data_IF_952902013687
#
_entry.id   IF_952902013687
#
_cell.length_a   1.000
_cell.length_b   1.000
_cell.length_c   1.000
_cell.angle_alpha   90.00
_cell.angle_beta   90.00
_cell.angle_gamma   90.00
#
_symmetry.space_group_name_H-M   'P 1'
#
loop_
_entity.id
_entity.type
_entity.pdbx_description
1 polymer ?
#
# COMPACT_ATOMS: atom_id res chain seq x y z
N UNK A 1 8.91 2.85 16.17
CA UNK A 1 7.29 2.44 15.59
C UNK A 1 7.98 1.66 14.36
N UNK A 2 7.97 0.23 14.11
CA UNK A 2 7.75 -0.67 13.49
C UNK A 2 6.63 -0.15 11.96
N UNK A 3 7.60 -0.20 10.60
CA UNK A 3 6.61 -0.01 9.19
C UNK A 3 6.05 -1.23 9.01
N UNK A 4 4.02 -1.26 8.86
CA UNK A 4 4.11 -2.35 8.29
C UNK A 4 2.69 -2.17 7.01
N UNK A 5 2.20 -3.22 6.38
CA UNK A 5 1.43 -3.55 5.15
C UNK A 5 0.85 -4.20 5.95
N UNK A 6 -0.61 -3.96 6.17
CA UNK A 6 -2.00 -5.37 6.72
C UNK A 6 -2.85 -5.14 5.19
N UNK A 7 -2.80 -6.47 4.52
CA UNK A 7 -4.10 -6.86 3.84
C UNK A 7 -5.24 -6.81 4.47
N UNK A 8 -6.10 -5.96 4.04
CA UNK A 8 -7.69 -6.25 4.48
C UNK A 8 -8.47 -7.15 3.77
N UNK A 9 -10.08 -7.74 4.62
CA UNK A 9 -10.61 -8.43 3.75
C UNK A 9 -11.49 -7.93 2.71
N UNK A 10 -11.34 -6.78 2.43
CA UNK A 10 -11.86 -5.92 1.61
C UNK A 10 -11.10 -5.65 0.08
N UNK A 11 -9.89 -6.04 0.20
CA UNK A 11 -8.76 -5.52 -0.34
C UNK A 11 -8.42 -4.25 -0.50
N UNK A 12 -8.85 -4.10 0.54
CA UNK A 12 -7.72 -2.58 0.75
C UNK A 12 -6.19 -2.65 1.51
N UNK A 13 -5.84 -1.92 1.55
CA UNK A 13 -4.42 -2.18 2.62
C UNK A 13 -4.10 -1.12 3.39
N UNK A 14 -4.03 -1.58 4.86
CA UNK A 14 -3.51 -0.59 6.29
C UNK A 14 -2.06 -0.36 6.05
N UNK A 15 -1.65 0.65 5.53
CA UNK A 15 -0.29 0.99 5.85
C UNK A 15 0.03 1.53 7.27
N UNK A 16 1.08 1.41 7.85
CA UNK A 16 1.76 2.09 9.44
C UNK A 16 2.91 2.89 8.76
N UNK A 17 3.22 3.98 8.64
CA UNK A 17 4.53 4.49 9.01
C UNK A 17 5.29 4.76 9.97
N UNK A 18 6.56 4.80 10.24
CA UNK A 18 7.49 5.05 10.99
C UNK A 18 7.17 5.92 12.44
N UNK A 19 6.27 7.20 12.14
CA UNK A 19 5.77 8.30 13.00
C UNK A 19 4.40 7.92 13.69
N UNK A 20 4.26 6.31 13.39
CA UNK A 20 2.89 6.02 14.31
C UNK A 20 1.52 6.23 13.88
N UNK A 21 1.51 7.24 12.68
CA UNK A 21 0.52 7.02 11.83
C UNK A 21 0.28 6.26 11.22
N UNK A 22 -1.19 5.86 10.66
CA UNK A 22 -1.78 4.58 9.71
C UNK A 22 -3.12 5.49 9.03
N UNK A 23 -2.91 4.24 7.72
CA UNK A 23 -3.88 4.77 6.48
C UNK A 23 -3.79 3.72 6.13
N UNK A 24 -5.85 3.66 6.00
CA UNK A 24 -6.25 2.42 4.97
C UNK A 24 -6.04 3.82 3.67
N UNK A 25 -5.97 2.60 2.57
CA UNK A 25 -5.41 2.65 1.14
C UNK A 25 -6.59 1.75 0.30
N UNK A 26 -7.25 1.98 -0.59
CA UNK A 26 -8.43 1.34 -1.06
C UNK A 26 -7.48 1.06 -2.91
N UNK A 27 -8.43 -0.01 -3.80
CA UNK A 27 -7.64 0.41 -5.32
C UNK A 27 -8.41 1.81 -6.28
N UNK A 28 -6.91 2.27 -6.58
CA UNK A 28 -7.35 3.00 -7.75
C UNK A 28 -8.11 3.06 -8.38
N UNK A 29 -9.62 3.63 -8.67
CA UNK A 29 -10.40 3.65 -9.72
C UNK A 29 -9.93 4.46 -10.93
N UNK A 30 -10.55 4.22 -12.07
CA UNK A 30 -9.93 5.16 -12.97
C UNK A 30 -10.16 7.01 -12.76
N UNK A 31 -11.50 7.06 -12.02
CA UNK A 31 -11.43 8.54 -11.65
C UNK A 31 -10.47 9.74 -10.81
N UNK A 32 -9.63 8.53 -9.99
CA UNK A 32 -8.57 8.82 -9.21
C UNK A 32 -7.42 8.95 -9.91
N UNK A 33 -7.50 8.15 -11.45
CA UNK A 33 -6.17 8.73 -12.41
C UNK A 33 -6.63 10.14 -13.38
N UNK A 34 -7.68 10.26 -13.20
CA UNK A 34 -8.23 11.74 -13.93
C UNK A 34 -7.20 13.05 -13.73
N UNK A 35 -6.78 13.45 -14.82
CA UNK A 35 -5.88 14.18 -14.30
C UNK A 35 -4.20 13.82 -14.16
N UNK A 36 -4.00 12.77 -13.93
CA UNK A 36 -2.89 11.98 -13.53
C UNK A 36 -2.03 10.92 -14.63
N UNK A 37 -0.85 11.51 -15.25
CA UNK A 37 -0.13 10.51 -15.79
C UNK A 37 0.18 9.36 -15.72
N UNK A 38 -0.06 8.07 -15.88
CA UNK A 38 -0.32 6.60 -15.52
C UNK A 38 1.38 6.11 -15.53
N UNK A 39 2.47 6.77 -16.64
CA UNK A 39 3.31 6.69 -16.78
C UNK A 39 4.91 7.50 -15.66
N UNK A 40 4.28 8.41 -14.74
CA UNK A 40 4.45 8.83 -14.20
C UNK A 40 4.31 8.22 -12.41
N UNK A 41 3.07 7.32 -12.66
CA UNK A 41 3.09 6.15 -11.34
C UNK A 41 4.47 5.33 -11.53
N UNK A 42 4.90 4.99 -12.25
CA UNK A 42 6.07 3.80 -12.44
C UNK A 42 7.42 4.82 -11.58
N UNK A 43 7.36 5.61 -11.47
CA UNK A 43 8.30 6.35 -11.12
C UNK A 43 8.22 6.64 -9.45
N UNK A 44 8.90 6.06 -8.84
CA UNK A 44 8.38 5.57 -7.40
C UNK A 44 8.25 7.36 -6.38
N UNK A 45 8.68 8.28 -6.82
CA UNK A 45 8.81 9.32 -5.87
C UNK A 45 8.30 10.75 -6.17
N UNK A 46 7.26 10.53 -7.13
CA UNK A 46 6.35 11.49 -7.92
C UNK A 46 5.58 12.45 -7.64
N UNK A 47 5.08 13.71 -7.76
CA UNK A 47 3.90 14.56 -7.21
C UNK A 47 2.28 13.63 -7.58
N UNK A 48 2.81 13.02 -8.75
CA UNK A 48 1.58 11.75 -9.33
C UNK A 48 1.50 10.55 -8.35
N UNK A 49 2.44 10.71 -7.50
CA UNK A 49 2.13 8.89 -6.56
C UNK A 49 1.82 10.25 -5.31
N UNK A 50 2.46 11.07 -4.79
CA UNK A 50 1.73 11.63 -4.06
C UNK A 50 0.06 12.32 -4.14
N UNK A 51 0.03 12.66 -5.63
CA UNK A 51 -1.52 12.97 -5.11
C UNK A 51 -2.59 11.66 -5.24
N UNK A 52 -2.26 10.33 -6.26
CA UNK A 52 -2.87 9.26 -5.88
C UNK A 52 -3.03 8.84 -4.50
N UNK A 53 -1.74 8.98 -4.23
CA UNK A 53 -2.11 8.74 -2.40
C UNK A 53 -3.30 9.63 -1.46
N UNK A 54 -3.01 10.73 -1.64
CA UNK A 54 -4.27 11.44 -0.77
C UNK A 54 -5.77 11.26 -1.53
N UNK A 55 -5.85 10.84 -2.96
CA UNK A 55 -6.77 10.18 -3.21
C UNK A 55 -7.60 8.69 -2.72
N UNK A 56 -7.11 8.12 -2.30
CA UNK A 56 -7.27 6.44 -2.25
C UNK A 56 -6.44 6.51 -0.79
N UNK A 57 -6.12 7.12 0.20
CA UNK A 57 -6.20 7.06 1.40
C UNK A 57 -7.32 7.74 2.49
N UNK A 58 -7.13 6.48 3.35
CA UNK A 58 -8.38 7.62 4.42
C UNK A 58 -7.66 7.04 5.62
N UNK A 59 -7.17 8.00 6.74
CA UNK A 59 -7.60 9.47 6.29
C UNK A 59 -6.98 9.82 4.91
N UNK A 60 -7.18 10.94 3.77
CA UNK A 60 -6.39 11.52 2.94
C UNK A 60 -5.02 11.81 3.89
N UNK A 61 -3.90 11.78 3.06
CA UNK A 61 -2.24 11.84 2.59
C UNK A 61 -2.16 13.14 2.27
N UNK A 62 -2.30 13.87 3.16
CA UNK A 62 -2.11 15.59 3.03
C UNK A 62 -0.41 15.70 2.61
N UNK A 63 -0.30 16.35 1.28
CA UNK A 63 1.15 17.14 1.03
C UNK A 63 1.97 17.18 1.93
N UNK A 64 1.51 17.96 2.67
CA UNK A 64 2.41 17.97 4.19
C UNK A 64 2.45 16.70 4.82
N UNK A 65 1.75 16.01 4.82
CA UNK A 65 2.24 14.70 6.05
C UNK A 65 3.07 13.82 4.59
N UNK A 66 2.66 13.47 3.40
CA UNK A 66 3.70 13.23 2.38
C UNK A 66 5.11 13.68 2.52
N UNK A 67 5.37 14.83 2.86
CA UNK A 67 6.57 16.13 2.48
C UNK A 67 7.41 15.74 3.94
N UNK A 68 6.73 15.08 5.08
CA UNK A 68 7.88 14.32 6.43
C UNK A 68 7.75 12.95 6.44
N UNK A 69 7.00 12.32 5.42
CA UNK A 69 7.36 10.81 5.29
C UNK A 69 9.51 10.26 4.95
N UNK A 70 9.84 9.48 5.88
CA UNK A 70 10.78 8.73 5.60
C UNK A 70 10.95 8.59 4.17
N UNK A 71 12.25 8.05 3.45
CA UNK A 71 12.24 7.59 2.04
C UNK A 71 11.85 6.01 2.51
N UNK A 72 12.16 5.26 3.69
CA UNK A 72 11.43 4.13 4.02
C UNK A 72 9.89 3.87 4.40
N UNK A 73 9.62 5.02 4.49
CA UNK A 73 8.06 5.12 4.82
C UNK A 73 7.02 5.40 3.38
N UNK A 74 8.00 6.18 2.68
CA UNK A 74 7.59 6.35 1.07
C UNK A 74 7.68 5.26 0.25
N UNK A 75 8.11 4.31 0.47
CA UNK A 75 8.75 3.21 -0.15
C UNK A 75 7.82 2.36 0.41
N UNK A 76 7.06 2.28 1.48
CA UNK A 76 5.92 1.23 2.05
C UNK A 76 4.88 1.50 1.29
N UNK A 77 4.73 2.29 0.89
CA UNK A 77 3.51 3.40 0.19
C UNK A 77 3.75 2.48 -1.62
N UNK A 78 5.13 2.62 -2.30
CA UNK A 78 5.25 2.25 -3.21
C UNK A 78 4.89 0.84 -3.15
N UNK A 79 5.28 0.01 -2.26
CA UNK A 79 4.96 -1.39 -2.23
C UNK A 79 3.50 -1.87 -2.13
N UNK A 80 2.76 -0.82 -1.56
CA UNK A 80 1.34 -0.75 -1.13
C UNK A 80 0.48 -0.34 -2.89
N UNK A 81 1.30 0.64 -3.86
CA UNK A 81 1.00 1.00 -5.09
C UNK A 81 0.72 -0.38 -6.11
N UNK A 82 2.13 -0.69 -5.71
CA UNK A 82 2.78 -2.10 -6.34
C UNK A 82 1.69 -3.10 -6.46
N UNK A 83 1.10 -3.62 -5.32
CA UNK A 83 0.75 -5.14 -5.05
C UNK A 83 -1.31 -4.80 -5.80
N UNK A 84 -1.45 -2.89 -5.76
CA UNK A 84 -2.68 -2.75 -6.47
C UNK A 84 -2.74 -3.16 -8.40
N UNK A 85 -1.36 -2.65 -8.60
CA UNK A 85 -1.18 -2.39 -9.83
C UNK A 85 -0.59 -3.74 -10.54
N UNK A 86 -0.18 -4.99 -9.61
CA UNK A 86 -0.07 -6.56 -10.11
C UNK A 86 -0.86 -6.88 -10.52
N UNK A 87 -0.92 -8.10 -11.46
CA UNK A 87 -1.59 -9.11 -11.82
C UNK A 87 -1.78 -10.37 -10.60
N UNK A 88 -2.49 -11.07 -10.84
CA UNK A 88 -2.93 -12.00 -9.61
C UNK A 88 -1.68 -12.76 -9.52
N UNK A 89 -1.37 -13.45 -10.50
CA UNK A 89 0.36 -13.76 -10.01
C UNK A 89 1.64 -13.84 -9.01
N UNK A 90 1.94 -12.19 -9.61
CA UNK A 90 2.81 -11.38 -8.97
C UNK A 90 1.98 -10.94 -7.59
N UNK A 91 0.72 -10.87 -7.29
CA UNK A 91 0.08 -10.37 -6.05
C UNK A 91 0.27 -11.65 -4.68
N UNK A 92 0.46 -12.60 -5.31
CA UNK A 92 0.78 -13.96 -4.47
C UNK A 92 2.47 -13.84 -4.23
N UNK A 93 2.69 -13.44 -4.83
CA UNK A 93 4.52 -12.94 -4.43
C UNK A 93 5.18 -11.93 -3.64
N UNK A 94 3.95 -10.72 -3.57
CA UNK A 94 4.11 -9.79 -2.81
C UNK A 94 3.90 -10.01 -1.54
N UNK A 95 2.72 -10.85 -1.92
CA UNK A 95 1.93 -11.39 -0.23
C UNK A 95 3.13 -12.05 0.37
N UNK A 96 3.37 -13.18 -0.59
CA UNK A 96 4.84 -14.49 0.33
C UNK A 96 5.96 -13.30 0.73
N UNK A 97 6.30 -12.61 -0.12
CA UNK A 97 7.29 -11.21 0.56
C UNK A 97 6.98 -10.18 1.39
N UNK A 98 5.96 -9.53 1.55
CA UNK A 98 5.41 -8.81 2.75
C UNK A 98 5.29 -9.77 3.93
N UNK A 99 5.04 -11.14 4.01
CA UNK A 99 4.87 -12.50 5.37
C UNK A 99 6.72 -12.14 5.62
N UNK A 100 7.37 -12.53 4.45
CA UNK A 100 9.07 -12.95 4.87
C UNK A 100 9.70 -11.32 5.56
N UNK A 101 9.33 -10.05 5.05
CA UNK A 101 9.95 -8.88 5.64
C UNK A 101 9.05 -8.32 7.03
N UNK A 102 8.04 -9.57 7.71
CA UNK A 102 7.89 -9.18 8.96
C UNK A 102 6.70 -8.12 8.75
N UNK A 103 5.95 -7.57 7.65
CA UNK A 103 5.05 -6.76 7.37
C UNK A 103 3.66 -7.16 7.83
N UNK A 104 3.20 -8.38 7.46
CA UNK A 104 1.95 -8.78 7.40
C UNK A 104 2.01 -9.50 8.99
N UNK A 105 0.79 -8.96 9.68
CA UNK A 105 0.58 -9.73 10.72
C UNK A 105 -0.10 -10.98 11.02
N UNK A 106 0.26 -12.08 12.13
CA UNK A 106 -0.30 -13.03 12.09
C UNK A 106 -1.31 -13.74 11.51
N UNK A 107 -2.46 -12.75 11.62
CA UNK A 107 -4.09 -12.83 11.13
C UNK A 107 -4.05 -13.75 9.70
N UNK A 108 -3.00 -13.50 8.77
CA UNK A 108 -2.98 -13.79 7.75
C UNK A 108 -2.59 -14.88 7.57
N UNK A 109 -1.72 -15.60 8.37
CA UNK A 109 -1.30 -16.97 8.41
C UNK A 109 -2.14 -18.25 8.64
N UNK A 110 -3.39 -17.87 9.56
CA UNK A 110 -4.15 -18.38 9.73
C UNK A 110 -5.31 -18.60 8.84
N UNK A 111 -5.05 -18.16 7.65
CA UNK A 111 -6.47 -18.04 5.89
C UNK A 111 -6.01 -18.70 5.58
N UNK A 112 -4.64 -19.27 4.88
CA UNK A 112 -3.94 -19.62 4.50
C UNK A 112 -3.99 -21.43 5.28
N UNK A 113 -4.26 -21.84 6.26
CA UNK A 113 -4.09 -23.07 6.73
C UNK A 113 -5.93 -23.67 6.65
N UNK A 114 -6.65 -23.00 6.84
CA UNK A 114 -8.23 -23.29 7.40
C UNK A 114 -9.08 -23.64 5.69
N UNK A 115 -8.27 -24.34 4.78
CA UNK A 115 -8.65 -24.67 3.35
C UNK A 115 -8.49 -26.12 2.96
N UNK A 116 -8.29 -26.97 3.99
CA UNK A 116 -8.29 -28.57 3.90
C UNK A 116 -8.95 -29.21 4.92
N UNK A 117 -10.22 -29.05 4.65
CA UNK A 117 -11.40 -30.72 5.35
C UNK A 117 -11.85 -31.02 4.32
#
# INVERSE_FOLDING_TARGET
MSQTIKINQDNTLTVAVSSGESFVLREPLAKDMDGLGQDLLKIKHTDTVQKLLGRISSPPLTRLQYGKLSLSDAQVFNTALDFFSAPPSAKAEIRASLQELGYLSDSESALAASGAV
#
